data_IF_334205632402
#
_entry.id   IF_334205632402
#
_cell.length_a   1.000
_cell.length_b   1.000
_cell.length_c   1.000
_cell.angle_alpha   90.00
_cell.angle_beta   90.00
_cell.angle_gamma   90.00
#
_symmetry.space_group_name_H-M   'P 1'
#
loop_
_entity.id
_entity.type
_entity.pdbx_description
1 polymer ?
#
# COMPACT_ATOMS: atom_id res chain seq x y z
N UNK A 1 38.01 -9.46 -71.89
CA UNK A 1 36.55 -9.29 -71.51
C UNK A 1 36.58 -8.95 -70.08
N UNK A 2 36.30 -7.79 -69.71
CA UNK A 2 36.18 -7.76 -67.90
C UNK A 2 34.76 -8.23 -67.00
N UNK A 3 35.01 -9.22 -66.68
CA UNK A 3 33.56 -9.31 -65.58
C UNK A 3 33.57 -8.66 -64.47
N UNK A 4 32.27 -7.64 -63.81
CA UNK A 4 32.15 -6.70 -63.30
C UNK A 4 31.10 -7.56 -62.30
N UNK A 5 31.72 -8.28 -61.16
CA UNK A 5 30.97 -8.73 -59.81
C UNK A 5 30.03 -7.87 -59.24
N UNK A 6 28.73 -7.34 -59.44
CA UNK A 6 27.74 -6.90 -58.70
C UNK A 6 27.34 -7.33 -57.14
N UNK A 7 27.79 -6.90 -56.19
CA UNK A 7 27.48 -7.40 -54.59
C UNK A 7 26.18 -6.88 -54.48
N UNK A 8 25.36 -7.43 -54.49
CA UNK A 8 23.94 -7.20 -53.83
C UNK A 8 24.02 -6.67 -52.34
N UNK A 9 23.73 -5.86 -51.57
CA UNK A 9 23.74 -5.70 -50.11
C UNK A 9 21.90 -5.89 -49.57
N UNK A 10 21.71 -6.50 -48.98
CA UNK A 10 20.44 -6.64 -48.89
C UNK A 10 20.63 -5.93 -47.32
N UNK A 11 19.41 -4.80 -47.14
CA UNK A 11 19.40 -4.38 -45.52
C UNK A 11 18.42 -5.56 -44.55
N UNK A 12 19.19 -5.84 -43.78
CA UNK A 12 18.43 -6.03 -42.47
C UNK A 12 17.97 -5.23 -41.72
N UNK A 13 16.84 -5.20 -42.25
CA UNK A 13 15.38 -4.20 -41.39
C UNK A 13 15.28 -5.55 -40.08
N UNK A 14 15.83 -4.92 -39.65
CA UNK A 14 15.48 -5.54 -37.96
C UNK A 14 14.01 -4.79 -37.10
N UNK A 15 13.00 -5.63 -37.24
CA UNK A 15 11.52 -5.30 -36.97
C UNK A 15 11.97 -5.30 -35.64
N UNK A 16 12.38 -3.95 -34.79
CA UNK A 16 11.75 -3.98 -32.83
C UNK A 16 10.48 -4.12 -32.82
N UNK A 17 10.76 -5.35 -32.24
CA UNK A 17 8.95 -5.81 -32.15
C UNK A 17 8.75 -5.22 -30.80
N UNK A 18 8.13 -4.31 -30.55
CA UNK A 18 7.68 -3.55 -29.28
C UNK A 18 6.17 -3.99 -28.59
N UNK A 19 6.59 -4.74 -27.40
CA UNK A 19 5.22 -5.45 -26.90
C UNK A 19 4.98 -4.72 -26.38
N UNK A 20 3.89 -4.44 -26.88
CA UNK A 20 2.51 -3.37 -25.83
C UNK A 20 2.46 -4.51 -24.78
N UNK A 21 2.68 -3.67 -23.78
CA UNK A 21 2.22 -4.71 -22.17
C UNK A 21 0.48 -4.19 -22.38
N UNK A 22 -0.18 -5.17 -22.46
CA UNK A 22 -1.50 -4.89 -22.02
C UNK A 22 -1.95 -5.33 -20.63
N UNK A 23 -2.65 -4.32 -20.24
CA UNK A 23 -3.09 -4.49 -19.06
C UNK A 23 -3.77 -5.90 -18.58
N UNK A 24 -3.25 -6.38 -17.25
CA UNK A 24 -3.74 -7.68 -17.51
C UNK A 24 -4.33 -8.14 -15.44
N UNK A 25 -5.86 -8.16 -15.64
CA UNK A 25 -5.99 -8.53 -14.82
C UNK A 25 -5.86 -9.64 -13.49
N UNK A 26 -5.74 -10.45 -14.02
CA UNK A 26 -5.31 -12.14 -14.03
C UNK A 26 -3.93 -12.24 -13.63
N UNK A 27 -2.99 -11.19 -14.08
CA UNK A 27 -2.05 -11.27 -13.62
C UNK A 27 -1.33 -10.28 -12.48
N UNK A 28 -2.32 -8.92 -12.65
CA UNK A 28 -2.12 -8.54 -11.30
C UNK A 28 -2.72 -9.06 -9.73
N UNK A 29 -3.90 -9.82 -10.47
CA UNK A 29 -4.70 -10.69 -9.36
C UNK A 29 -3.26 -11.88 -8.40
N UNK A 30 -3.11 -12.74 -9.51
CA UNK A 30 -1.58 -13.52 -9.07
C UNK A 30 -0.33 -12.63 -8.52
N UNK A 31 0.01 -11.92 -8.80
CA UNK A 31 0.79 -10.85 -7.73
C UNK A 31 0.14 -10.65 -6.67
N UNK A 32 -0.81 -10.06 -6.43
CA UNK A 32 -1.58 -9.74 -4.92
C UNK A 32 -1.77 -11.28 -4.48
N UNK A 33 -1.97 -12.12 -4.69
CA UNK A 33 -2.50 -13.45 -4.25
C UNK A 33 -0.79 -14.01 -3.44
N UNK A 34 0.17 -13.53 -4.46
CA UNK A 34 1.66 -14.14 -3.73
C UNK A 34 2.17 -13.40 -3.03
N UNK A 35 1.82 -11.88 -2.81
CA UNK A 35 2.16 -10.69 -1.81
C UNK A 35 1.26 -11.25 -0.68
N UNK A 36 0.08 -11.35 -0.53
CA UNK A 36 -0.43 -11.50 0.65
C UNK A 36 -0.51 -13.00 1.47
N UNK A 37 0.17 -14.54 0.49
CA UNK A 37 0.90 -15.67 0.82
C UNK A 37 1.93 -15.04 1.69
N UNK A 38 3.15 -14.48 1.38
CA UNK A 38 4.27 -14.35 1.79
C UNK A 38 3.98 -13.04 3.11
N UNK A 39 3.37 -11.92 3.12
CA UNK A 39 2.66 -11.76 4.51
C UNK A 39 2.44 -12.19 5.39
N UNK A 40 1.82 -13.45 5.48
CA UNK A 40 1.50 -14.71 6.31
C UNK A 40 2.06 -15.27 6.84
N UNK A 41 2.02 -16.17 8.09
CA UNK A 41 2.44 -16.56 9.31
C UNK A 41 3.56 -15.96 9.98
N UNK A 42 3.08 -14.54 10.30
CA UNK A 42 3.76 -13.88 11.38
C UNK A 42 3.08 -13.67 13.00
N UNK A 43 1.86 -14.00 13.03
CA UNK A 43 1.64 -14.54 14.38
C UNK A 43 1.09 -13.36 15.03
N UNK A 44 1.82 -13.03 15.41
CA UNK A 44 1.59 -10.67 15.89
C UNK A 44 2.74 -10.02 16.33
N UNK A 45 2.59 -9.17 16.08
CA UNK A 45 4.21 -8.16 16.17
C UNK A 45 3.83 -7.32 16.60
N UNK A 46 5.11 -6.29 17.29
CA UNK A 46 5.19 -5.66 18.34
C UNK A 46 5.61 -4.06 17.48
N UNK A 47 5.31 -3.29 17.57
CA UNK A 47 6.23 -2.09 16.77
C UNK A 47 6.44 -1.02 17.54
N UNK A 48 7.28 -0.40 17.50
CA UNK A 48 7.52 1.22 18.27
C UNK A 48 7.62 2.36 16.51
N UNK A 49 6.82 2.89 16.64
CA UNK A 49 6.61 4.40 15.71
C UNK A 49 7.03 5.23 16.03
N UNK A 50 7.66 5.83 15.57
CA UNK A 50 7.94 7.44 15.48
C UNK A 50 6.84 7.99 14.08
N UNK A 51 6.00 8.82 14.51
CA UNK A 51 4.93 9.41 13.21
C UNK A 51 5.38 11.46 13.92
N UNK A 52 6.12 11.58 12.28
CA UNK A 52 6.57 13.03 12.07
C UNK A 52 5.46 13.72 11.32
N UNK A 53 4.42 14.61 11.99
CA UNK A 53 3.75 15.25 11.31
C UNK A 53 4.64 16.52 10.74
N UNK A 54 4.69 16.90 9.06
CA UNK A 54 5.16 18.02 8.92
C UNK A 54 4.16 19.15 8.37
N UNK A 55 4.30 20.61 8.46
CA UNK A 55 3.10 21.48 8.07
C UNK A 55 3.30 22.28 6.61
N UNK A 56 2.68 22.37 5.65
CA UNK A 56 4.04 23.16 4.37
C UNK A 56 4.41 24.58 4.59
N UNK A 57 5.26 24.24 5.88
CA UNK A 57 6.11 25.52 6.45
C UNK A 57 6.85 25.28 6.64
N UNK A 58 7.18 23.44 7.07
CA UNK A 58 8.61 22.89 7.39
C UNK A 58 8.29 22.51 9.10
N UNK A 59 7.56 23.02 9.88
CA UNK A 59 6.98 23.05 10.90
C UNK A 59 7.10 21.19 11.57
N UNK A 60 7.50 21.17 12.61
CA UNK A 60 7.14 19.37 13.09
C UNK A 60 6.74 19.16 14.30
N UNK A 61 5.55 17.80 14.27
CA UNK A 61 5.38 17.35 15.40
C UNK A 61 5.23 16.34 14.70
N UNK A 62 6.27 15.58 16.57
CA UNK A 62 6.74 14.05 16.66
C UNK A 62 5.75 13.22 17.62
N UNK A 63 5.04 12.13 16.99
CA UNK A 63 4.40 11.49 17.84
C UNK A 63 4.98 10.09 18.22
N UNK A 64 4.99 9.59 19.45
CA UNK A 64 5.62 8.08 20.14
C UNK A 64 4.31 6.94 19.65
N UNK A 65 4.64 6.21 19.35
CA UNK A 65 3.44 5.33 19.25
C UNK A 65 3.58 4.17 19.27
N UNK A 66 2.91 2.80 20.43
CA UNK A 66 3.74 1.33 19.97
C UNK A 66 1.86 1.01 19.31
N UNK A 67 2.41 0.09 18.26
CA UNK A 67 1.55 -0.66 17.05
C UNK A 67 1.75 -2.22 17.83
N UNK A 68 0.48 -3.17 17.80
CA UNK A 68 0.50 -4.81 18.30
C UNK A 68 -0.91 -4.99 17.26
N UNK A 69 -0.14 -5.76 16.16
CA UNK A 69 -1.07 -6.51 15.42
C UNK A 69 -0.93 -7.93 15.74
N UNK A 70 -2.13 -8.96 15.49
CA UNK A 70 -2.18 -9.93 15.66
C UNK A 70 -2.86 -10.51 14.44
N UNK A 71 -2.26 -11.14 14.14
CA UNK A 71 -2.33 -12.18 13.11
C UNK A 71 -3.81 -12.95 12.98
N UNK A 72 -4.83 -12.53 12.52
CA UNK A 72 -6.14 -13.20 12.25
C UNK A 72 -5.98 -14.67 11.05
N UNK A 73 -6.69 -15.71 11.59
CA UNK A 73 -6.43 -17.16 10.83
C UNK A 73 -7.77 -16.47 9.15
N UNK A 74 -8.45 -16.98 9.78
CA UNK A 74 -9.80 -16.50 8.54
C UNK A 74 -10.77 -15.47 8.51
N UNK A 75 -10.31 -14.47 9.26
CA UNK A 75 -11.41 -13.17 9.37
C UNK A 75 -10.41 -11.87 9.45
N UNK A 76 -9.20 -11.76 8.90
CA UNK A 76 -8.68 -10.84 8.93
C UNK A 76 -7.69 -10.50 10.15
N UNK A 77 -6.98 -9.40 9.91
CA UNK A 77 -6.37 -9.12 11.39
C UNK A 77 -6.94 -7.82 11.87
N UNK A 78 -6.02 -8.18 13.43
CA UNK A 78 -6.49 -7.01 14.19
C UNK A 78 -5.26 -6.40 14.93
N UNK A 79 -5.49 -4.96 14.88
CA UNK A 79 -4.17 -3.82 14.93
C UNK A 79 -4.97 -2.67 16.08
N UNK A 80 -3.60 -3.06 17.05
CA UNK A 80 -3.79 -1.77 18.22
C UNK A 80 -2.90 -0.58 18.01
N UNK A 81 -3.47 0.27 18.07
CA UNK A 81 -2.35 1.55 17.96
C UNK A 81 -2.28 2.55 18.74
N UNK A 82 -1.82 2.81 19.73
CA UNK A 82 -1.66 3.15 21.14
C UNK A 82 -0.38 4.64 20.92
N UNK A 83 -1.25 5.91 21.00
CA UNK A 83 0.12 7.11 21.59
C UNK A 83 0.80 7.49 23.07
N UNK A 84 1.74 7.04 22.50
CA UNK A 84 2.27 7.25 23.82
C UNK A 84 2.86 8.66 24.14
N UNK A 85 3.17 9.57 23.26
CA UNK A 85 3.67 11.40 23.40
C UNK A 85 2.87 11.76 21.93
N UNK A 86 2.85 13.15 22.26
CA UNK A 86 2.93 14.42 23.11
C UNK A 86 2.08 13.91 24.18
N UNK A 87 1.67 14.88 25.43
CA UNK A 87 0.45 14.83 26.12
C UNK A 87 -0.82 14.79 25.81
N UNK A 88 -1.15 15.64 24.62
CA UNK A 88 -2.57 16.18 24.04
C UNK A 88 -2.95 14.90 23.02
N UNK A 89 -2.06 13.86 22.85
CA UNK A 89 -2.80 12.28 21.74
C UNK A 89 -2.27 11.41 23.20
N UNK A 90 -1.93 11.43 24.01
CA UNK A 90 -1.11 10.48 25.06
C UNK A 90 -2.52 9.58 25.77
N UNK A 91 -2.14 8.25 25.51
CA UNK A 91 -3.59 7.33 25.63
C UNK A 91 -4.64 7.04 24.34
N UNK A 92 -4.20 7.87 23.80
CA UNK A 92 -5.54 7.91 22.62
C UNK A 92 -5.08 6.59 21.53
N UNK A 93 -5.96 5.96 21.42
CA UNK A 93 -6.31 4.23 21.07
C UNK A 93 -7.05 4.11 20.08
N UNK A 94 -6.10 3.54 18.73
CA UNK A 94 -7.11 2.87 17.49
C UNK A 94 -7.41 1.37 17.36
N UNK A 95 -8.18 0.85 17.55
CA UNK A 95 -8.26 -0.20 17.57
C UNK A 95 -9.20 -0.88 15.66
N UNK A 96 -8.55 -1.58 15.09
CA UNK A 96 -9.08 -2.02 13.97
C UNK A 96 -9.20 -3.64 14.19
N UNK A 97 -10.52 -4.19 13.82
CA UNK A 97 -10.55 -5.59 12.94
C UNK A 97 -10.90 -5.46 11.40
N UNK A 98 -9.65 -6.00 10.85
CA UNK A 98 -9.89 -5.89 10.05
C UNK A 98 -10.88 -7.51 8.74
N UNK A 99 -11.74 -7.42 8.39
CA UNK A 99 -12.54 -8.33 7.54
C UNK A 99 -12.09 -8.64 6.09
N UNK A 100 -12.07 -9.74 5.77
CA UNK A 100 -11.16 -9.89 3.97
C UNK A 100 -12.39 -9.35 3.49
N UNK A 101 -13.53 -9.58 3.25
CA UNK A 101 -14.82 -9.15 2.12
C UNK A 101 -15.95 -7.78 2.93
N UNK A 102 -15.57 -7.99 4.01
CA UNK A 102 -16.78 -7.09 4.48
C UNK A 102 -16.23 -6.07 4.83
N UNK A 103 -16.61 -4.49 5.61
CA UNK A 103 -16.72 -3.42 5.96
C UNK A 103 -15.80 -3.70 7.42
N UNK A 104 -14.42 -3.18 7.47
CA UNK A 104 -13.66 -3.14 8.78
C UNK A 104 -14.45 -2.67 10.18
N UNK A 105 -13.98 -3.49 11.21
CA UNK A 105 -14.75 -2.98 12.42
C UNK A 105 -13.53 -1.99 12.95
N UNK A 106 -12.96 -0.49 13.36
CA UNK A 106 -12.52 0.75 13.74
C UNK A 106 -13.11 1.36 14.69
N UNK A 107 -12.47 1.63 15.95
CA UNK A 107 -12.77 2.29 17.23
C UNK A 107 -11.47 2.96 17.62
N UNK A 108 -12.28 4.61 18.28
CA UNK A 108 -11.09 5.44 18.46
C UNK A 108 -11.43 5.77 19.99
N UNK A 109 -10.99 5.51 20.98
CA UNK A 109 -10.74 5.68 22.25
C UNK A 109 -9.94 7.07 22.54
N UNK A 110 -10.59 7.76 23.23
CA UNK A 110 -10.29 9.36 23.74
C UNK A 110 -10.32 9.51 24.57
N UNK A 111 -8.95 9.79 25.12
CA UNK A 111 -8.78 10.10 26.64
C UNK A 111 -9.63 11.07 27.08
N UNK A 112 -9.32 12.09 26.71
CA UNK A 112 -10.08 13.25 27.31
C UNK A 112 -11.51 13.27 27.31
N UNK A 113 -11.51 12.47 26.83
CA UNK A 113 -13.64 12.29 26.76
C UNK A 113 -13.88 11.28 27.48
N UNK A 114 -12.71 10.37 27.64
CA UNK A 114 -13.02 8.68 28.13
C UNK A 114 -14.27 8.00 27.56
N UNK A 115 -14.48 8.20 25.92
CA UNK A 115 -14.91 7.79 25.86
C UNK A 115 -14.19 6.91 24.35
N UNK A 116 -14.96 5.67 23.85
CA UNK A 116 -14.80 4.89 22.62
C UNK A 116 -15.73 5.83 21.41
N UNK A 117 -15.14 5.75 20.21
CA UNK A 117 -15.98 6.22 19.74
C UNK A 117 -15.80 5.10 18.27
N UNK A 118 -17.01 4.63 17.82
CA UNK A 118 -16.79 3.81 16.13
C UNK A 118 -16.51 4.55 15.43
N UNK A 119 -15.83 4.11 14.41
CA UNK A 119 -15.55 5.08 13.20
C UNK A 119 -16.78 4.33 12.08
N UNK A 120 -17.68 4.91 11.55
CA UNK A 120 -18.33 4.54 10.49
C UNK A 120 -17.58 4.20 9.37
N UNK A 121 -18.20 3.04 8.70
CA UNK A 121 -17.20 2.46 7.56
C UNK A 121 -17.76 4.00 6.27
N UNK A 122 -18.41 4.79 6.49
CA UNK A 122 -18.61 5.72 5.69
C UNK A 122 -17.78 7.52 6.03
N UNK A 123 -17.13 6.91 7.19
CA UNK A 123 -15.89 7.90 7.41
C UNK A 123 -14.71 7.52 7.21
N UNK A 124 -14.19 6.19 6.66
CA UNK A 124 -12.83 5.63 6.50
C UNK A 124 -12.05 6.09 6.34
N UNK A 125 -13.04 7.03 4.83
CA UNK A 125 -11.77 8.17 4.34
C UNK A 125 -11.53 9.50 5.11
N UNK A 126 -11.44 9.60 6.31
CA UNK A 126 -11.38 10.95 7.03
C UNK A 126 -10.06 10.76 7.77
N UNK A 127 -9.45 11.90 7.83
CA UNK A 127 -8.08 11.78 8.25
C UNK A 127 -7.70 10.94 9.66
N UNK A 128 -6.43 9.98 10.10
CA UNK A 128 -6.34 9.22 11.10
C UNK A 128 -5.28 10.76 11.51
N UNK A 129 -5.97 10.93 13.18
CA UNK A 129 -5.29 11.75 14.27
C UNK A 129 -4.43 12.95 13.39
N UNK A 130 -5.37 13.71 12.08
CA UNK A 130 -4.88 14.82 11.48
C UNK A 130 -3.21 14.71 10.63
N UNK A 131 -3.34 13.48 10.60
CA UNK A 131 -2.53 12.75 9.38
C UNK A 131 -2.43 12.94 7.85
N UNK A 132 -1.43 12.74 6.89
CA UNK A 132 -2.06 12.48 5.60
C UNK A 132 -2.39 10.87 5.35
N UNK A 133 -2.44 10.27 6.77
CA UNK A 133 -2.99 8.61 6.73
C UNK A 133 -4.74 8.86 6.88
N UNK A 134 -5.43 7.89 6.00
CA UNK A 134 -6.86 7.96 6.40
C UNK A 134 -7.22 7.04 7.53
N UNK A 135 -8.16 6.44 8.13
CA UNK A 135 -8.67 5.09 8.49
C UNK A 135 -8.71 4.17 8.13
N UNK A 136 -9.23 4.03 6.64
CA UNK A 136 -8.44 3.27 5.85
C UNK A 136 -7.15 2.52 5.19
N UNK A 137 -6.32 3.45 5.66
CA UNK A 137 -5.28 2.81 5.36
C UNK A 137 -4.48 2.60 6.65
N UNK A 138 -5.14 2.11 7.66
CA UNK A 138 -4.31 1.73 8.45
C UNK A 138 -5.35 -0.03 9.17
N UNK A 139 -5.94 -0.15 8.00
CA UNK A 139 -6.55 -1.30 8.54
C UNK A 139 -5.21 -2.65 6.95
N UNK A 140 -5.47 -3.56 7.24
CA UNK A 140 -4.84 -5.23 6.77
C UNK A 140 -5.14 -4.65 5.46
N UNK A 141 -4.41 -4.89 4.36
CA UNK A 141 -4.66 -5.19 2.96
C UNK A 141 -5.27 -6.93 2.62
N UNK A 142 -6.39 -6.81 2.35
CA UNK A 142 -6.79 -8.23 2.54
C UNK A 142 -7.08 -8.31 0.83
N UNK A 143 -6.66 -9.69 -0.18
CA UNK A 143 -7.18 -9.75 -1.37
C UNK A 143 -8.27 -9.13 -1.85
N UNK A 144 -9.38 -9.48 -1.02
CA UNK A 144 -10.75 -9.49 -1.67
C UNK A 144 -11.29 -7.89 -1.60
N UNK A 145 -10.69 -7.08 -0.94
CA UNK A 145 -11.06 -5.95 -1.35
C UNK A 145 -10.88 -4.87 -2.31
N UNK A 146 -10.16 -5.59 -3.16
CA UNK A 146 -9.35 -4.86 -4.22
C UNK A 146 -9.87 -5.89 -5.63
N UNK A 147 -10.16 -5.07 -6.61
CA UNK A 147 -9.40 -5.60 -8.36
C UNK A 147 -8.30 -5.13 -8.33
N UNK A 148 -7.67 -5.97 -9.34
CA UNK A 148 -6.45 -5.44 -9.67
C UNK A 148 -6.02 -5.60 -11.18
N UNK A 149 -5.35 -4.93 -11.72
CA UNK A 149 -4.46 -4.37 -12.95
C UNK A 149 -3.43 -4.46 -13.37
N UNK A 150 -2.09 -5.66 -13.56
CA UNK A 150 -1.29 -5.35 -13.83
C UNK A 150 -1.18 -4.68 -15.15
N UNK A 151 -0.07 -3.59 -14.82
CA UNK A 151 0.13 -2.52 -15.77
C UNK A 151 1.37 -2.47 -16.53
N UNK A 152 2.57 -2.81 -15.99
CA UNK A 152 3.57 -2.97 -16.92
C UNK A 152 4.55 -2.93 -15.70
N UNK A 153 5.85 -3.78 -15.88
CA UNK A 153 7.41 -3.29 -14.90
C UNK A 153 8.38 -2.15 -15.30
N UNK A 154 8.44 -1.88 -13.99
CA UNK A 154 9.44 -0.83 -14.20
C UNK A 154 10.55 -0.48 -13.35
N UNK A 155 11.64 -0.48 -13.22
CA UNK A 155 13.12 0.08 -11.68
C UNK A 155 11.85 0.96 -11.23
N UNK A 156 12.44 0.84 -9.84
CA UNK A 156 11.81 1.71 -9.34
C UNK A 156 12.73 1.86 -8.18
N UNK A 157 13.87 2.56 -7.70
CA UNK A 157 14.96 3.05 -6.64
C UNK A 157 16.23 1.79 -6.97
N UNK A 158 16.24 1.24 -7.97
CA UNK A 158 16.81 0.34 -8.43
C UNK A 158 16.20 -1.23 -8.20
N UNK A 159 15.56 -1.13 -8.13
CA UNK A 159 13.97 -2.48 -8.11
C UNK A 159 13.63 -2.93 -8.75
N UNK A 160 13.21 -3.83 -9.66
CA UNK A 160 12.88 -4.50 -10.49
C UNK A 160 11.29 -4.47 -9.83
N UNK A 161 10.59 -3.87 -10.52
CA UNK A 161 9.29 -3.64 -9.64
C UNK A 161 7.97 -4.17 -10.77
N UNK A 162 7.12 -5.13 -10.19
CA UNK A 162 5.84 -4.89 -10.66
C UNK A 162 4.84 -3.36 -10.39
N UNK A 163 4.14 -3.12 -11.41
CA UNK A 163 3.25 -1.74 -11.24
C UNK A 163 1.83 -2.28 -11.71
N UNK A 164 0.87 -2.35 -10.63
CA UNK A 164 -0.26 -2.90 -10.37
C UNK A 164 -1.28 -1.82 -9.97
N UNK A 165 -2.36 -1.70 -10.33
CA UNK A 165 -3.61 -1.38 -10.34
C UNK A 165 -4.22 -1.52 -9.30
N UNK A 166 -4.91 -1.08 -7.81
CA UNK A 166 -5.93 -2.01 -6.80
C UNK A 166 -6.87 -0.75 -6.89
N UNK A 167 -8.16 -1.41 -7.62
CA UNK A 167 -9.32 -0.77 -7.66
C UNK A 167 -10.06 -1.28 -6.26
N UNK A 168 -10.60 0.05 -5.56
CA UNK A 168 -11.59 -0.60 -3.91
C UNK A 168 -12.53 -1.40 -4.50
N UNK A 169 -12.85 -2.40 -4.19
CA UNK A 169 -14.39 -2.96 -4.19
C UNK A 169 -15.62 -2.15 -3.54
N UNK A 170 -14.96 -1.57 -2.12
CA UNK A 170 -15.63 -0.87 -1.56
C UNK A 170 -16.87 0.53 -2.15
N UNK A 171 -17.87 0.65 -2.45
CA UNK A 171 -18.04 1.84 -2.89
C UNK A 171 -17.43 3.10 -1.53
N UNK A 172 -17.71 2.99 -0.42
CA UNK A 172 -17.01 3.63 0.53
C UNK A 172 -15.52 4.12 0.23
N UNK A 173 -14.66 3.78 -0.05
CA UNK A 173 -13.71 3.98 0.27
C UNK A 173 -13.15 5.08 -0.54
N UNK A 174 -12.28 6.17 -0.20
CA UNK A 174 -12.25 7.37 -0.37
C UNK A 174 -11.38 7.46 -1.72
N UNK A 175 -10.82 6.18 -1.89
CA UNK A 175 -9.91 6.18 -3.35
C UNK A 175 -10.71 5.66 -4.06
N UNK A 176 -10.70 5.75 -5.34
CA UNK A 176 -10.86 5.30 -7.20
C UNK A 176 -9.95 4.35 -7.35
N UNK A 177 -8.87 4.62 -6.89
CA UNK A 177 -7.47 3.72 -7.41
C UNK A 177 -6.12 4.10 -6.54
N UNK A 178 -5.29 3.10 -6.71
CA UNK A 178 -4.44 3.07 -5.92
C UNK A 178 -2.80 2.07 -6.95
N UNK A 179 -2.23 3.11 -7.02
CA UNK A 179 -0.90 2.16 -8.08
C UNK A 179 0.09 1.96 -7.48
N UNK A 180 0.31 0.48 -7.28
CA UNK A 180 1.59 0.13 -6.49
C UNK A 180 2.78 -0.12 -7.11
N UNK A 181 3.55 0.40 -6.45
CA UNK A 181 5.02 -0.47 -7.15
C UNK A 181 5.67 -1.28 -6.41
N UNK A 182 5.56 -2.69 -6.20
CA UNK A 182 6.09 -3.81 -5.58
C UNK A 182 7.18 -4.49 -6.17
N UNK A 183 8.07 -4.99 -5.14
CA UNK A 183 9.89 -5.50 -5.99
C UNK A 183 9.15 -6.83 -6.24
N UNK A 184 9.95 -7.60 -7.27
CA UNK A 184 9.84 -9.06 -7.87
C UNK A 184 10.05 -9.86 -7.18
N UNK A 185 11.54 -9.40 -6.60
CA UNK A 185 12.25 -10.64 -5.55
C UNK A 185 11.09 -10.56 -4.00
N UNK A 186 11.44 -9.66 -3.60
CA UNK A 186 10.17 -10.20 -1.90
C UNK A 186 9.06 -9.57 -1.94
N UNK A 187 8.29 -9.08 -3.56
CA UNK A 187 7.13 -8.80 -2.81
C UNK A 187 6.60 -7.52 -2.46
N UNK A 188 7.65 -6.72 -2.25
CA UNK A 188 7.69 -5.62 -0.76
C UNK A 188 7.17 -4.00 -1.49
N UNK A 189 5.97 -3.65 -0.81
CA UNK A 189 6.07 -2.44 -1.76
C UNK A 189 6.84 -1.23 -1.48
N UNK A 190 7.57 -0.60 -2.58
CA UNK A 190 8.23 0.64 -2.23
C UNK A 190 7.75 2.18 -2.28
N UNK A 191 6.59 2.13 -3.20
CA UNK A 191 5.75 2.82 -3.36
C UNK A 191 4.05 2.75 -3.57
N UNK A 192 3.39 3.63 -3.22
CA UNK A 192 2.12 3.84 -3.50
C UNK A 192 1.59 4.75 -4.03
N UNK A 193 0.81 5.64 -5.09
CA UNK A 193 0.20 6.54 -5.45
C UNK A 193 -1.34 6.18 -5.75
N UNK A 194 -1.89 7.20 -4.17
CA UNK A 194 -3.25 7.11 -4.29
C UNK A 194 -3.91 8.04 -4.74
N UNK A 195 -4.90 7.52 -5.63
CA UNK A 195 -5.79 8.41 -6.51
C UNK A 195 -7.56 9.07 -5.80
N UNK A 196 -8.10 10.11 -5.85
CA UNK A 196 -9.16 10.53 -4.89
C UNK A 196 -10.26 9.90 -6.19
N UNK A 197 -11.49 10.17 -5.46
CA UNK A 197 -12.68 9.57 -6.00
C UNK A 197 -12.75 11.04 -7.70
N UNK A 198 -11.86 11.38 -7.53
CA UNK A 198 -12.10 12.21 -9.31
C UNK A 198 -11.01 11.89 -10.20
N UNK A 199 -10.23 11.09 -9.62
CA UNK A 199 -8.86 10.44 -10.56
C UNK A 199 -7.80 11.38 -10.38
N UNK A 200 -8.45 12.45 -9.48
CA UNK A 200 -6.96 12.96 -8.71
C UNK A 200 -5.68 12.62 -8.20
N UNK A 201 -4.66 12.95 -8.35
CA UNK A 201 -3.21 12.31 -7.34
C UNK A 201 -3.75 12.80 -6.10
N UNK A 202 -4.09 12.33 -5.05
CA UNK A 202 -3.93 12.65 -3.73
C UNK A 202 -2.81 12.73 -2.68
N UNK A 203 -2.33 11.53 -2.81
CA UNK A 203 -0.90 11.46 -2.22
C UNK A 203 -0.27 10.59 -2.33
N UNK A 204 1.25 10.21 -1.86
CA UNK A 204 1.84 9.50 -2.03
C UNK A 204 2.42 8.50 -1.16
N UNK A 205 2.60 7.51 -1.11
CA UNK A 205 3.64 6.72 0.17
C UNK A 205 4.72 6.03 -0.32
N UNK A 206 5.55 6.16 0.04
CA UNK A 206 6.92 5.54 0.14
C UNK A 206 7.18 4.74 0.88
N UNK A 207 8.20 3.33 1.24
CA UNK A 207 8.80 2.62 1.73
C UNK A 207 10.24 2.76 1.96
N UNK A 208 10.74 2.68 2.88
CA UNK A 208 12.66 3.36 2.70
C UNK A 208 13.31 1.92 3.46
N UNK A 209 14.55 2.14 3.09
CA UNK A 209 15.35 1.36 4.25
C UNK A 209 14.45 0.15 4.74
N UNK A 210 14.01 -0.48 4.29
CA UNK A 210 13.79 -2.07 4.39
C UNK A 210 14.70 -2.83 5.35
N UNK A 211 13.99 -3.38 6.50
CA UNK A 211 15.63 -4.04 6.83
C UNK A 211 15.19 -5.73 7.59
N UNK A 212 15.64 -6.90 7.06
CA UNK A 212 15.85 -7.76 7.92
C UNK A 212 15.96 -8.37 9.61
N UNK A 213 14.82 -8.13 10.06
CA UNK A 213 14.54 -8.98 11.74
C UNK A 213 14.61 -10.49 11.46
N UNK A 214 15.55 -10.90 12.47
CA UNK A 214 15.38 -12.70 12.83
C UNK A 214 14.10 -12.53 13.77
N UNK A 215 13.37 -13.12 13.76
CA UNK A 215 12.67 -13.67 14.37
C UNK A 215 13.10 -14.58 15.20
N UNK A 216 13.30 -14.61 16.64
CA UNK A 216 14.02 -15.04 18.11
C UNK A 216 13.11 -16.20 18.70
#
# INVERSE_FOLDING_TARGET
MKLAIVTIIAPIVCAVITTATFASPEKGLEIAIEADRRDKGFGDTTAQITMILMDKYGQSTERAIRNRTFEGDNQGDKSLVIFDSPGDVRGTAFLSHTKKADSDDQWLYLPALKRVKRIASSNKAGPFMGSEFSYEDLASQEVEKYTYNYLRDEEFNGFDCFVIEYDPVDPKSGYKRQIVWMDKSEYRVHKIDFYDRKDALLKTLRYEDYKQYLCL
#
